data_IF_195608129208
#
_entry.id   IF_195608129208
#
_cell.length_a   1.000
_cell.length_b   1.000
_cell.length_c   1.000
_cell.angle_alpha   90.00
_cell.angle_beta   90.00
_cell.angle_gamma   90.00
#
_symmetry.space_group_name_H-M   'P 1'
#
loop_
_entity.id
_entity.type
_entity.pdbx_description
1 polymer ?
#
# COMPACT_ATOMS: atom_id res chain seq x y z
N UNK A 1 28.98 -5.76 -13.86
CA UNK A 1 27.79 -5.23 -14.46
C UNK A 1 26.77 -5.14 -13.15
N UNK A 2 26.21 -4.08 -13.45
CA UNK A 2 24.92 -3.95 -12.13
C UNK A 2 23.65 -4.03 -12.66
N UNK A 3 23.54 -5.31 -12.37
CA UNK A 3 21.74 -5.99 -12.42
C UNK A 3 21.00 -4.62 -12.94
N UNK A 4 20.30 -4.38 -13.72
CA UNK A 4 19.23 -3.32 -13.86
C UNK A 4 18.22 -3.47 -13.30
N UNK A 5 18.12 -3.02 -11.82
CA UNK A 5 17.03 -3.03 -11.07
C UNK A 5 15.81 -3.16 -11.86
N UNK A 6 14.98 -3.96 -11.49
CA UNK A 6 13.60 -3.44 -12.17
C UNK A 6 12.77 -2.45 -11.75
N UNK A 7 12.51 -1.87 -12.55
CA UNK A 7 11.84 -0.40 -12.25
C UNK A 7 9.96 -0.64 -11.83
N UNK A 8 9.76 -0.54 -10.65
CA UNK A 8 8.14 -1.06 -10.16
C UNK A 8 7.87 0.24 -10.12
N UNK A 9 6.55 0.38 -11.24
CA UNK A 9 5.48 1.54 -10.73
C UNK A 9 4.11 1.06 -9.91
N UNK A 10 4.32 -0.57 -9.75
CA UNK A 10 3.38 -0.97 -8.96
C UNK A 10 3.60 -1.84 -8.16
N UNK A 11 3.18 -2.11 -7.09
CA UNK A 11 3.29 -3.26 -6.06
C UNK A 11 3.14 -4.61 -7.01
N UNK A 12 4.32 -5.76 -6.61
CA UNK A 12 4.25 -6.79 -6.95
C UNK A 12 3.03 -7.66 -7.00
N UNK A 13 2.46 -7.82 -6.09
CA UNK A 13 0.76 -8.24 -5.37
C UNK A 13 -0.01 -6.87 -4.89
N UNK A 14 -1.19 -7.38 -5.38
CA UNK A 14 -2.53 -6.96 -5.41
C UNK A 14 -2.33 -5.85 -3.91
N UNK A 15 -2.30 -4.48 -3.96
CA UNK A 15 -2.19 -4.09 -2.49
C UNK A 15 -3.34 -2.91 -2.67
N UNK A 16 -4.03 -2.60 -2.12
CA UNK A 16 -5.28 -0.91 -1.80
C UNK A 16 -4.75 -0.12 -1.53
N UNK A 17 -5.10 0.81 -1.78
CA UNK A 17 -4.38 2.28 -1.62
C UNK A 17 -2.85 2.37 -2.40
N UNK A 18 -2.29 1.53 -2.52
CA UNK A 18 -1.27 2.02 -3.42
C UNK A 18 -1.23 3.14 -4.23
N UNK A 19 -0.11 4.22 -3.51
CA UNK A 19 0.17 5.63 -3.99
C UNK A 19 1.05 5.48 -5.29
N UNK A 20 0.35 4.69 -6.44
CA UNK A 20 1.34 4.33 -7.33
C UNK A 20 1.03 5.70 -8.76
N UNK A 21 0.09 6.61 -8.27
CA UNK A 21 -0.13 7.81 -8.92
C UNK A 21 0.70 9.20 -8.76
N UNK A 22 1.32 8.73 -7.54
CA UNK A 22 1.90 9.79 -7.13
C UNK A 22 3.65 9.79 -7.63
N UNK A 23 4.04 8.53 -7.79
CA UNK A 23 5.32 8.32 -8.07
C UNK A 23 6.47 9.24 -8.62
N UNK A 24 5.55 9.92 -9.75
CA UNK A 24 6.16 10.71 -10.40
C UNK A 24 6.09 12.21 -9.61
N UNK A 25 5.42 12.50 -8.82
CA UNK A 25 4.97 13.64 -8.45
C UNK A 25 5.92 13.11 -7.22
N UNK A 26 6.16 12.36 -6.58
CA UNK A 26 7.04 12.13 -5.50
C UNK A 26 8.44 12.25 -5.90
N UNK A 27 9.11 11.81 -7.21
CA UNK A 27 10.35 11.80 -7.48
C UNK A 27 10.43 13.13 -7.75
N UNK A 28 9.55 14.54 -8.48
CA UNK A 28 9.82 15.37 -8.63
C UNK A 28 10.12 16.36 -7.40
N UNK A 29 9.66 16.07 -6.29
CA UNK A 29 9.74 16.65 -4.80
C UNK A 29 11.19 15.92 -4.33
N UNK A 30 11.28 14.99 -4.69
CA UNK A 30 12.75 14.49 -4.33
C UNK A 30 13.90 15.06 -4.24
N UNK A 31 13.69 15.60 -5.98
CA UNK A 31 14.62 16.60 -6.21
C UNK A 31 15.57 17.73 -5.56
N UNK A 32 14.40 17.88 -4.83
CA UNK A 32 14.98 19.29 -4.01
C UNK A 32 15.35 19.03 -2.35
N UNK A 33 15.77 17.29 -2.39
CA UNK A 33 15.75 16.71 -1.23
C UNK A 33 16.96 16.51 -0.76
N UNK A 34 17.55 16.42 0.64
CA UNK A 34 18.88 15.61 0.54
C UNK A 34 19.23 14.37 0.24
N UNK A 35 20.40 13.60 -0.55
CA UNK A 35 20.23 12.82 -1.72
C UNK A 35 20.40 11.18 -0.40
N UNK A 36 21.62 11.94 0.85
CA UNK A 36 21.75 10.85 1.73
C UNK A 36 20.83 11.18 3.23
N UNK A 37 19.47 11.87 2.59
CA UNK A 37 18.71 11.92 3.68
C UNK A 37 18.31 10.32 4.21
N UNK A 38 17.22 10.42 5.51
CA UNK A 38 17.06 9.40 6.09
C UNK A 38 15.27 9.36 5.85
N UNK A 39 14.96 8.05 4.83
CA UNK A 39 13.13 8.53 4.90
C UNK A 39 12.99 7.01 5.70
N UNK A 40 11.67 7.51 6.50
CA UNK A 40 10.93 6.79 7.18
C UNK A 40 9.67 6.73 7.10
N UNK A 41 9.38 5.55 6.15
CA UNK A 41 7.93 5.49 5.91
C UNK A 41 7.12 4.31 6.58
N UNK A 42 6.17 5.77 7.28
CA UNK A 42 5.67 5.26 8.40
C UNK A 42 4.41 3.88 8.58
N UNK A 43 4.01 4.00 7.39
CA UNK A 43 2.84 3.25 7.25
C UNK A 43 3.35 2.60 5.78
N UNK A 44 3.88 1.97 5.69
CA UNK A 44 4.75 1.51 4.53
C UNK A 44 3.63 0.40 3.23
N UNK A 45 2.83 -0.24 4.07
CA UNK A 45 1.88 -0.87 3.39
C UNK A 45 2.37 -2.03 2.36
N UNK A 46 2.23 -1.88 0.60
CA UNK A 46 3.08 -2.22 -0.17
C UNK A 46 4.38 -2.20 -0.16
N UNK A 47 5.04 -0.91 0.11
CA UNK A 47 6.27 -0.85 0.14
C UNK A 47 6.85 0.07 -0.99
N UNK A 48 5.97 0.61 -2.07
CA UNK A 48 5.93 0.42 -3.31
C UNK A 48 6.39 2.64 -3.15
N UNK A 49 6.42 3.35 -2.04
CA UNK A 49 6.70 4.31 -1.84
C UNK A 49 8.29 4.36 -1.27
N UNK A 50 8.28 3.85 0.00
CA UNK A 50 9.90 3.14 -0.18
C UNK A 50 10.65 2.75 -1.10
N UNK A 51 9.95 1.40 -2.01
CA UNK A 51 10.93 0.95 -3.36
C UNK A 51 11.36 2.23 -4.02
N UNK A 52 10.58 3.45 -4.14
CA UNK A 52 10.56 4.15 -5.17
C UNK A 52 11.55 5.30 -4.70
N UNK A 53 11.43 5.44 -3.39
CA UNK A 53 12.87 6.72 -2.95
C UNK A 53 14.09 5.94 -2.62
N UNK A 54 14.07 4.73 -2.47
CA UNK A 54 15.64 3.95 -2.77
C UNK A 54 15.84 3.84 -4.38
N UNK A 55 15.04 3.48 -5.35
CA UNK A 55 15.60 3.68 -6.55
C UNK A 55 15.90 4.73 -7.06
N UNK A 56 15.33 6.37 -7.01
CA UNK A 56 15.45 7.11 -6.86
C UNK A 56 16.62 7.95 -6.46
N UNK A 57 16.31 7.67 -4.99
CA UNK A 57 17.82 8.21 -4.33
C UNK A 57 18.87 7.16 -3.56
N UNK A 58 19.76 6.27 -4.59
CA UNK A 58 20.60 5.20 -4.07
C UNK A 58 21.07 4.97 -2.62
N UNK A 59 21.73 6.01 -2.19
CA UNK A 59 22.83 7.19 -1.16
C UNK A 59 21.67 7.07 -0.29
N UNK A 60 20.17 7.16 -0.01
CA UNK A 60 19.63 7.63 1.36
C UNK A 60 19.55 6.13 1.77
N UNK A 61 19.00 6.03 3.29
CA UNK A 61 18.89 5.28 3.91
C UNK A 61 16.96 5.26 3.89
N UNK A 62 16.11 4.45 3.71
CA UNK A 62 15.12 4.04 3.33
C UNK A 62 14.59 3.10 4.40
N UNK A 63 13.73 3.43 5.63
CA UNK A 63 12.73 2.80 6.85
C UNK A 63 11.72 1.90 6.24
N UNK A 64 11.76 1.13 5.90
CA UNK A 64 9.84 0.64 5.53
C UNK A 64 9.36 0.03 6.84
N UNK A 65 8.49 0.20 7.17
CA UNK A 65 7.52 -0.59 8.14
C UNK A 65 6.69 -0.88 7.87
N UNK A 66 6.60 -2.28 7.15
CA UNK A 66 5.69 -3.43 7.15
C UNK A 66 4.58 -3.98 8.14
N UNK A 67 4.07 -3.20 8.83
CA UNK A 67 3.33 -3.25 10.01
C UNK A 67 2.07 -4.07 8.99
N UNK A 68 1.51 -4.37 7.93
CA UNK A 68 0.35 -5.32 7.26
C UNK A 68 1.06 -6.89 6.83
N UNK A 69 2.41 -6.63 7.00
CA UNK A 69 3.51 -7.96 6.83
C UNK A 69 2.48 -8.68 5.06
N UNK A 70 2.98 -7.64 4.28
CA UNK A 70 3.37 -7.57 2.91
C UNK A 70 4.65 -8.43 2.46
N UNK A 71 5.72 -8.29 3.12
CA UNK A 71 6.69 -9.21 2.58
C UNK A 71 6.67 -10.96 2.95
N UNK A 72 5.60 -11.06 4.44
CA UNK A 72 5.04 -12.74 4.13
C UNK A 72 4.68 -12.56 2.60
N UNK A 73 3.80 -12.04 2.31
CA UNK A 73 2.74 -12.43 0.66
C UNK A 73 4.23 -12.34 -0.56
N UNK A 74 5.15 -11.46 -0.43
CA UNK A 74 6.33 -11.52 -1.34
C UNK A 74 6.99 -12.97 -1.02
N UNK A 75 7.28 -13.01 -0.16
CA UNK A 75 7.96 -14.65 0.41
C UNK A 75 7.54 -15.59 -0.50
N UNK A 76 6.03 -15.56 -0.26
CA UNK A 76 4.93 -16.51 -0.89
C UNK A 76 4.70 -16.21 -2.29
N UNK A 77 5.43 -15.97 -3.02
CA UNK A 77 4.87 -15.72 -4.58
C UNK A 77 5.51 -16.92 -5.22
N UNK A 78 6.04 -17.86 -4.95
CA UNK A 78 6.73 -19.05 -5.62
C UNK A 78 4.88 -20.24 -5.35
N UNK A 79 5.14 -19.93 -4.08
CA UNK A 79 3.36 -20.85 -4.03
C UNK A 79 2.63 -20.56 -4.72
N UNK A 80 2.56 -19.28 -4.74
CA UNK A 80 1.23 -18.58 -4.88
C UNK A 80 1.08 -18.90 -6.61
N UNK A 81 2.74 -18.47 -7.59
CA UNK A 81 2.69 -19.15 -9.12
C UNK A 81 2.05 -20.55 -8.99
N UNK A 82 2.19 -21.44 -8.34
CA UNK A 82 2.53 -22.92 -8.21
C UNK A 82 0.41 -22.85 -8.83
N UNK A 83 -0.08 -22.48 -7.74
CA UNK A 83 -2.17 -22.04 -7.51
C UNK A 83 -2.19 -21.80 -9.02
N UNK A 84 -2.02 -20.74 -9.47
CA UNK A 84 -2.12 -20.07 -10.37
C UNK A 84 -1.91 -20.77 -11.38
N UNK A 85 -0.57 -21.58 -11.47
CA UNK A 85 -0.25 -23.08 -12.88
C UNK A 85 -1.68 -24.01 -12.54
N UNK A 86 -1.93 -24.37 -11.45
CA UNK A 86 -3.16 -25.30 -11.39
C UNK A 86 -4.11 -25.01 -12.26
N UNK A 87 -4.60 -23.65 -11.27
CA UNK A 87 -5.55 -23.43 -11.81
C UNK A 87 -5.87 -22.85 -12.98
N UNK A 88 -4.67 -22.57 -14.30
CA UNK A 88 -5.19 -22.30 -15.41
C UNK A 88 -5.31 -24.03 -15.98
N UNK A 89 -4.68 -24.33 -15.61
CA UNK A 89 -5.10 -26.03 -16.10
C UNK A 89 -6.61 -26.60 -15.61
N UNK A 90 -7.01 -26.21 -14.59
CA UNK A 90 -8.19 -26.52 -14.26
C UNK A 90 -9.70 -26.16 -15.10
N UNK A 91 -9.24 -24.73 -15.24
CA UNK A 91 -10.02 -23.78 -16.32
C UNK A 91 -9.74 -23.42 -17.40
N UNK A 92 -8.80 -24.32 -18.20
CA UNK A 92 -8.29 -24.59 -19.75
C UNK A 92 -9.16 -24.13 -20.52
N UNK A 93 -10.74 -25.41 -20.41
CA UNK A 93 -12.03 -25.88 -21.34
C UNK A 93 -12.74 -24.39 -20.58
N UNK A 94 -12.81 -23.50 -19.37
CA UNK A 94 -13.65 -22.52 -19.13
C UNK A 94 -13.68 -21.55 -19.35
N UNK A 95 -14.55 -20.61 -20.11
CA UNK A 95 -14.48 -19.45 -20.58
C UNK A 95 -14.07 -18.00 -19.81
N UNK A 96 -13.33 -17.30 -20.80
CA UNK A 96 -12.67 -16.26 -19.55
C UNK A 96 -13.55 -15.48 -19.06
N UNK A 97 -13.70 -14.42 -18.08
CA UNK A 97 -14.55 -13.37 -17.74
C UNK A 97 -16.19 -14.01 -17.42
N UNK A 98 -15.82 -15.66 -17.27
CA UNK A 98 -17.73 -16.07 -17.13
C UNK A 98 -17.51 -16.43 -15.48
N UNK A 99 -18.38 -16.63 -14.60
CA UNK A 99 -18.97 -17.13 -13.44
C UNK A 99 -18.61 -18.72 -13.58
N UNK A 100 -17.78 -19.35 -12.37
CA UNK A 100 -17.41 -20.93 -12.86
C UNK A 100 -18.68 -22.03 -11.61
N UNK A 101 -18.85 -23.15 -12.03
CA UNK A 101 -19.99 -23.77 -11.64
C UNK A 101 -19.64 -24.77 -11.89
N UNK A 102 -20.42 -25.95 -11.08
CA UNK A 102 -20.19 -27.18 -11.08
C UNK A 102 -19.22 -27.97 -11.02
N UNK A 103 -18.55 -29.00 -11.46
CA UNK A 103 -17.40 -29.24 -11.02
C UNK A 103 -16.10 -28.87 -10.68
N UNK A 104 -16.28 -27.45 -11.95
CA UNK A 104 -15.03 -27.04 -11.83
C UNK A 104 -14.50 -26.16 -10.80
N UNK A 105 -16.00 -25.05 -10.38
CA UNK A 105 -15.66 -24.57 -8.80
C UNK A 105 -15.29 -25.75 -7.89
N UNK A 106 -16.08 -26.99 -7.77
CA UNK A 106 -15.70 -27.99 -7.15
C UNK A 106 -14.01 -28.16 -6.88
N UNK A 107 -13.44 -28.46 -8.31
CA UNK A 107 -12.09 -28.69 -8.42
C UNK A 107 -10.83 -27.34 -8.15
N UNK A 108 -11.36 -26.41 -8.04
CA UNK A 108 -10.80 -25.22 -7.94
C UNK A 108 -10.99 -24.84 -6.35
N UNK A 109 -11.81 -25.25 -5.53
CA UNK A 109 -12.14 -25.31 -4.09
C UNK A 109 -11.26 -26.06 -3.35
N UNK A 110 -11.12 -26.93 -4.24
CA UNK A 110 -10.51 -28.53 -3.48
C UNK A 110 -8.89 -27.95 -3.58
N UNK A 111 -8.21 -27.46 -4.93
CA UNK A 111 -7.40 -27.20 -5.36
C UNK A 111 -6.51 -26.21 -4.13
N UNK A 112 -7.22 -25.09 -3.83
CA UNK A 112 -6.71 -24.12 -2.48
C UNK A 112 -7.20 -24.34 -1.22
N UNK A 113 -7.93 -25.74 -1.16
CA UNK A 113 -8.18 -26.27 0.20
C UNK A 113 -6.81 -26.64 0.48
N UNK A 114 -6.39 -28.16 -0.72
CA UNK A 114 -5.02 -28.48 -0.71
C UNK A 114 -3.99 -27.61 -0.55
N UNK A 115 -3.69 -26.48 -0.92
CA UNK A 115 -2.72 -25.19 -0.73
C UNK A 115 -2.56 -24.31 0.79
N UNK A 116 -3.84 -24.73 1.38
CA UNK A 116 -4.02 -24.12 2.44
C UNK A 116 -3.54 -25.26 3.96
N UNK A 117 -3.93 -26.21 3.20
CA UNK A 117 -3.35 -27.61 4.46
C UNK A 117 -1.86 -27.85 4.39
N UNK A 118 -1.41 -27.26 3.37
CA UNK A 118 -0.17 -27.34 2.90
C UNK A 118 1.01 -26.03 3.82
N UNK A 119 0.07 -25.17 4.24
CA UNK A 119 0.46 -23.99 5.12
C UNK A 119 -0.10 -22.73 4.48
N UNK A 120 0.88 -21.42 4.09
CA UNK A 120 0.48 -20.12 3.63
C UNK A 120 -0.54 -20.13 2.16
N UNK A 121 -1.42 -19.53 1.99
CA UNK A 121 -2.30 -18.87 1.19
C UNK A 121 -2.89 -17.35 0.95
N UNK A 122 -1.74 -16.90 -0.42
CA UNK A 122 -2.32 -15.21 -0.28
C UNK A 122 -3.87 -15.31 -1.11
N UNK A 123 -5.06 -15.34 -0.33
CA UNK A 123 -5.85 -15.47 -0.28
C UNK A 123 -6.53 -13.90 -1.45
N UNK A 124 -6.01 -12.73 -0.79
CA UNK A 124 -5.85 -11.74 -1.51
C UNK A 124 -5.59 -11.27 -3.20
N UNK A 125 -4.46 -11.87 -3.28
CA UNK A 125 -3.69 -12.23 -4.58
C UNK A 125 -4.85 -13.21 -5.31
N UNK A 126 -5.27 -14.25 -4.96
CA UNK A 126 -5.71 -15.34 -5.44
C UNK A 126 -7.27 -14.87 -5.85
N UNK A 127 -7.87 -13.74 -4.70
CA UNK A 127 -9.21 -13.20 -5.11
C UNK A 127 -9.04 -12.19 -6.16
N UNK A 128 -8.12 -11.47 -6.89
CA UNK A 128 -7.93 -10.40 -7.91
C UNK A 128 -7.55 -11.67 -9.16
N UNK A 129 -7.81 -12.93 -9.18
CA UNK A 129 -7.41 -14.14 -10.43
C UNK A 129 -9.19 -14.97 -10.56
N UNK A 130 -9.82 -14.66 -9.38
CA UNK A 130 -10.80 -15.55 -9.13
C UNK A 130 -12.24 -15.09 -8.56
N UNK A 131 -12.26 -13.71 -8.10
CA UNK A 131 -13.54 -13.00 -7.34
C UNK A 131 -13.75 -11.72 -8.80
N UNK A 132 -14.88 -11.54 -8.61
CA UNK A 132 -15.29 -10.38 -9.06
C UNK A 132 -14.16 -8.61 -8.67
N UNK A 133 -13.80 -8.01 -9.26
CA UNK A 133 -13.19 -6.94 -9.52
C UNK A 133 -13.42 -6.11 -8.06
N UNK A 134 -12.84 -5.56 -7.18
CA UNK A 134 -12.81 -4.65 -6.29
C UNK A 134 -13.44 -5.76 -4.68
N UNK A 135 -13.62 -6.66 -4.98
CA UNK A 135 -14.06 -7.85 -3.79
C UNK A 135 -12.74 -9.08 -3.78
N UNK A 136 -12.31 -8.82 -2.56
CA UNK A 136 -11.33 -9.92 -2.11
C UNK A 136 -11.35 -10.55 -0.57
N UNK A 137 -10.60 -11.99 -0.55
CA UNK A 137 -11.07 -12.85 0.54
C UNK A 137 -9.93 -12.84 1.22
N UNK A 138 -9.77 -13.05 2.58
CA UNK A 138 -8.29 -13.63 3.31
C UNK A 138 -8.83 -14.59 4.02
N UNK A 139 -9.55 -15.46 4.16
CA UNK A 139 -9.65 -16.94 4.64
C UNK A 139 -10.39 -17.56 3.84
N UNK A 140 -10.44 -19.34 3.42
CA UNK A 140 -10.90 -20.44 3.12
C UNK A 140 -12.65 -20.20 3.31
N UNK A 141 -12.93 -19.87 4.57
CA UNK A 141 -14.41 -20.16 4.44
C UNK A 141 -14.92 -19.20 3.69
N UNK A 142 -14.58 -17.96 3.78
CA UNK A 142 -15.28 -16.63 3.02
C UNK A 142 -15.02 -17.11 1.68
N UNK A 143 -13.83 -17.20 0.86
CA UNK A 143 -13.46 -17.84 -0.47
C UNK A 143 -14.43 -19.06 -0.82
N UNK A 144 -14.20 -19.84 -0.16
CA UNK A 144 -15.71 -21.12 -0.66
C UNK A 144 -17.10 -20.51 -1.00
N UNK A 145 -17.67 -19.59 0.47
CA UNK A 145 -18.40 -18.93 0.18
C UNK A 145 -18.94 -18.30 -1.32
N UNK A 146 -17.66 -17.96 -1.75
CA UNK A 146 -17.52 -16.51 -2.94
C UNK A 146 -18.63 -17.55 -4.32
N UNK A 147 -18.91 -16.41 -4.95
CA UNK A 147 -19.37 -16.32 -6.40
C UNK A 147 -17.77 -16.16 -7.10
N UNK A 148 -17.06 -17.18 -7.83
CA UNK A 148 -16.22 -17.36 -8.78
C UNK A 148 -15.98 -17.02 -10.49
N UNK A 149 -15.04 -16.22 -10.68
CA UNK A 149 -15.13 -15.69 -12.03
C UNK A 149 -13.54 -16.36 -12.89
N UNK A 150 -13.75 -16.97 -14.08
CA UNK A 150 -12.25 -17.03 -14.55
C UNK A 150 -11.77 -15.80 -15.00
N UNK A 151 -11.18 -15.18 -13.73
CA UNK A 151 -10.30 -14.35 -14.29
C UNK A 151 -9.03 -14.14 -14.08
N UNK A 152 -8.87 -15.75 -14.31
CA UNK A 152 -7.06 -16.11 -14.06
C UNK A 152 -5.71 -15.63 -14.60
N UNK A 153 -5.18 -14.80 -14.02
CA UNK A 153 -3.76 -14.49 -14.56
C UNK A 153 -2.60 -15.57 -15.38
N UNK A 154 -2.71 -14.68 -16.65
CA UNK A 154 -1.56 -15.82 -17.21
C UNK A 154 -0.55 -16.14 -17.06
N UNK A 155 0.32 -14.49 -16.14
CA UNK A 155 1.48 -14.61 -16.39
C UNK A 155 1.59 -14.95 -14.53
N UNK A 156 3.04 -15.24 -14.49
CA UNK A 156 3.27 -15.48 -13.10
C UNK A 156 3.70 -14.18 -12.20
N UNK A 157 3.55 -13.75 -11.10
CA UNK A 157 4.37 -13.09 -10.50
C UNK A 157 5.75 -12.74 -9.70
N UNK A 158 6.47 -11.97 -9.70
CA UNK A 158 7.49 -11.91 -9.25
C UNK A 158 7.83 -9.97 -8.47
N UNK A 159 8.90 -10.40 -7.94
CA UNK A 159 9.19 -9.46 -7.02
C UNK A 159 10.68 -9.42 -6.36
N UNK A 160 11.35 -9.78 -7.86
CA UNK A 160 13.10 -9.66 -8.01
C UNK A 160 13.06 -8.12 -7.83
N UNK A 161 14.24 -8.18 -6.56
CA UNK A 161 14.76 -7.33 -6.28
C UNK A 161 13.85 -5.75 -5.82
N UNK A 162 12.64 -5.92 -5.54
CA UNK A 162 11.73 -5.11 -5.05
C UNK A 162 12.00 -4.08 -4.19
N UNK A 163 12.35 -5.24 -2.66
CA UNK A 163 12.80 -4.25 -1.40
C UNK A 163 13.95 -4.13 -1.43
N UNK A 164 14.99 -4.53 -2.45
CA UNK A 164 16.29 -4.30 -1.78
C UNK A 164 16.65 -2.96 -1.78
N UNK A 165 17.66 -3.18 -0.83
CA UNK A 165 18.01 -1.81 -0.09
C UNK A 165 17.10 -0.98 0.83
N UNK A 166 15.92 -1.56 0.85
CA UNK A 166 15.00 -1.26 2.45
C UNK A 166 15.66 -2.01 3.77
N UNK A 167 15.69 -1.19 4.81
CA UNK A 167 15.74 -1.61 6.18
C UNK A 167 13.99 -1.69 6.71
N UNK A 168 13.72 -3.25 6.01
CA UNK A 168 12.57 -3.18 6.75
C UNK A 168 12.77 -3.66 7.82
N UNK A 169 11.47 -2.81 8.75
CA UNK A 169 10.82 -2.82 9.99
C UNK A 169 9.58 -3.55 10.48
N UNK A 170 9.01 -3.86 11.68
CA UNK A 170 7.47 -4.52 11.64
C UNK A 170 7.05 -3.94 12.99
N UNK A 171 6.80 -2.26 13.11
CA UNK A 171 6.67 -2.12 14.53
C UNK A 171 5.02 -0.97 14.63
N UNK A 172 4.70 -0.67 15.90
CA UNK A 172 4.05 0.57 15.80
C UNK A 172 4.23 1.94 14.90
N UNK A 173 3.59 2.36 14.54
CA UNK A 173 4.57 3.59 13.76
C UNK A 173 5.16 5.13 14.68
N UNK A 174 4.46 4.85 15.87
CA UNK A 174 5.20 6.00 16.97
C UNK A 174 6.02 5.72 17.32
N UNK A 175 6.32 3.96 18.07
CA UNK A 175 7.60 3.24 18.10
C UNK A 175 8.74 3.68 17.09
N UNK A 176 8.40 3.61 15.73
CA UNK A 176 9.03 4.01 14.65
C UNK A 176 9.77 5.67 14.58
N UNK A 177 8.93 6.46 14.68
CA UNK A 177 8.23 7.56 15.02
C UNK A 177 9.45 8.17 15.98
N UNK A 178 9.33 7.63 17.55
CA UNK A 178 10.42 8.22 18.40
C UNK A 178 11.71 7.89 18.28
N UNK A 179 11.74 6.50 17.23
CA UNK A 179 13.24 6.13 16.96
C UNK A 179 13.91 7.40 16.34
N UNK A 180 13.39 7.93 15.31
CA UNK A 180 13.79 8.97 13.91
C UNK A 180 13.83 10.43 14.05
N UNK A 181 12.72 10.63 15.00
CA UNK A 181 12.40 12.13 15.66
C UNK A 181 13.94 13.08 15.05
N UNK A 182 14.46 12.60 15.86
CA UNK A 182 16.00 13.05 16.49
C UNK A 182 16.84 13.10 15.49
N UNK A 183 16.79 12.76 14.17
CA UNK A 183 17.90 12.10 13.73
C UNK A 183 17.58 13.89 12.16
N UNK A 184 18.82 14.65 12.47
CA UNK A 184 18.83 15.86 11.52
C UNK A 184 18.48 15.84 10.23
N UNK A 185 18.60 14.92 9.54
CA UNK A 185 18.10 14.60 7.94
C UNK A 185 16.95 13.60 7.53
N UNK A 186 15.97 13.25 8.84
CA UNK A 186 14.66 12.66 8.84
C UNK A 186 14.06 13.34 7.74
N UNK A 187 13.30 12.87 6.96
CA UNK A 187 11.92 12.88 6.27
C UNK A 187 10.65 11.71 6.41
N UNK A 188 9.83 12.12 7.28
CA UNK A 188 8.54 11.10 6.86
C UNK A 188 7.50 10.71 6.11
N UNK A 189 7.69 10.04 5.84
CA UNK A 189 6.12 9.70 4.40
C UNK A 189 5.11 8.76 5.21
N UNK A 190 4.04 9.12 5.51
CA UNK A 190 2.77 9.50 6.47
C UNK A 190 1.84 9.17 5.16
N UNK A 191 1.43 8.00 4.89
CA UNK A 191 0.20 7.46 4.43
C UNK A 191 -0.74 6.82 5.08
N UNK A 192 -1.19 7.05 6.46
CA UNK A 192 -2.28 6.36 7.84
C UNK A 192 -3.73 6.39 6.83
N UNK A 193 -3.98 5.04 7.43
CA UNK A 193 -5.21 4.80 6.66
C UNK A 193 -6.53 5.75 7.40
N UNK A 194 -7.58 5.93 6.88
CA UNK A 194 -8.44 6.86 6.57
C UNK A 194 -9.69 6.61 7.43
N UNK A 195 -9.99 7.69 8.22
CA UNK A 195 -10.87 8.05 9.06
C UNK A 195 -12.68 7.50 8.06
N UNK A 196 -13.23 6.88 8.59
CA UNK A 196 -14.46 6.32 8.50
C UNK A 196 -14.16 5.30 6.87
N UNK A 197 -13.63 4.55 6.42
CA UNK A 197 -13.56 3.76 5.10
C UNK A 197 -14.10 2.69 6.17
N UNK A 198 -14.98 2.14 5.64
CA UNK A 198 -15.59 0.45 6.25
C UNK A 198 -14.57 -0.45 6.00
N UNK A 199 -14.01 -0.42 7.26
CA UNK A 199 -12.45 -1.13 6.87
C UNK A 199 -13.25 -2.86 6.87
N UNK A 200 -13.46 -2.95 5.78
CA UNK A 200 -13.67 -4.37 5.14
C UNK A 200 -11.99 -5.08 5.35
N UNK A 201 -12.12 -5.52 6.18
CA UNK A 201 -11.14 -6.69 6.85
C UNK A 201 -9.63 -6.01 7.50
N UNK A 202 -9.87 -4.95 7.53
CA UNK A 202 -8.75 -3.97 8.40
C UNK A 202 -9.14 -4.40 10.07
N UNK A 203 -8.27 -5.12 10.95
CA UNK A 203 -8.53 -5.35 12.26
C UNK A 203 -8.26 -4.18 13.07
N UNK A 204 -8.14 -3.05 12.55
CA UNK A 204 -8.05 -1.77 13.55
C UNK A 204 -9.25 -0.79 13.14
N UNK A 205 -10.18 -0.44 14.03
CA UNK A 205 -10.62 0.52 13.95
C UNK A 205 -10.02 1.86 13.97
N UNK A 206 -9.64 2.82 13.87
CA UNK A 206 -9.06 4.04 13.80
C UNK A 206 -9.89 5.19 14.03
N UNK A 207 -9.82 5.81 15.28
CA UNK A 207 -10.87 7.08 15.80
C UNK A 207 -10.23 8.41 15.50
N UNK A 208 -10.50 9.13 15.58
CA UNK A 208 -10.19 10.38 15.11
C UNK A 208 -9.16 11.00 16.00
N UNK A 209 -9.26 10.49 17.03
CA UNK A 209 -7.64 10.58 18.01
C UNK A 209 -6.62 10.31 17.70
N UNK A 210 -6.70 8.80 17.28
CA UNK A 210 -5.25 8.20 16.22
C UNK A 210 -4.59 8.38 15.21
N UNK A 211 -5.85 9.26 14.65
CA UNK A 211 -5.45 10.18 13.12
C UNK A 211 -5.01 11.48 13.66
N UNK A 212 -4.98 12.32 14.51
CA UNK A 212 -4.99 13.45 15.25
C UNK A 212 -3.61 13.18 15.74
N UNK A 213 -3.14 12.13 16.35
CA UNK A 213 -1.94 11.72 16.63
C UNK A 213 -1.17 11.46 15.88
N UNK A 214 -1.50 11.05 14.23
CA UNK A 214 -0.55 10.80 13.49
C UNK A 214 -0.24 12.46 12.93
N UNK A 215 -0.97 13.64 13.14
CA UNK A 215 -0.30 14.67 13.04
C UNK A 215 0.64 15.55 13.19
N UNK A 216 0.70 15.12 14.64
CA UNK A 216 1.51 15.36 15.36
C UNK A 216 3.13 14.79 14.72
N UNK A 217 3.09 13.99 14.20
CA UNK A 217 4.86 13.46 13.84
C UNK A 217 4.95 15.12 12.07
N UNK A 218 3.80 15.88 12.05
CA UNK A 218 4.05 16.78 10.62
C UNK A 218 4.42 17.74 11.70
N UNK A 219 4.76 18.20 12.51
CA UNK A 219 5.19 19.15 13.83
C UNK A 219 6.28 19.33 13.18
N UNK A 220 7.13 19.96 13.18
CA UNK A 220 8.46 20.34 12.78
C UNK A 220 9.53 19.43 12.30
N UNK A 221 8.98 18.95 11.20
CA UNK A 221 10.01 18.16 10.46
C UNK A 221 9.57 18.32 8.89
N UNK A 222 10.35 17.73 7.90
CA UNK A 222 10.24 17.54 6.83
C UNK A 222 9.48 16.28 6.31
N UNK A 223 8.17 16.19 5.28
CA UNK A 223 7.63 15.27 5.13
C UNK A 223 6.65 15.40 3.53
N UNK A 224 6.06 13.86 3.38
CA UNK A 224 5.34 13.90 2.63
C UNK A 224 3.88 12.79 3.18
N UNK A 225 3.10 13.58 3.07
CA UNK A 225 1.67 13.14 3.79
C UNK A 225 0.61 12.77 2.38
N UNK A 226 -0.01 11.70 2.66
CA UNK A 226 -1.17 10.96 1.89
C UNK A 226 -2.06 11.49 2.94
N UNK A 227 -3.76 11.64 1.78
CA UNK A 227 -4.57 11.40 2.11
C UNK A 227 -5.51 12.10 1.10
N UNK A 228 -6.88 12.24 1.52
CA UNK A 228 -7.97 12.51 0.44
C UNK A 228 -8.64 13.17 0.35
N UNK A 229 -9.98 13.64 -0.44
CA UNK A 229 -10.86 14.28 0.17
C UNK A 229 -11.84 13.75 0.93
N UNK A 230 -11.79 12.82 1.06
CA UNK A 230 -13.09 11.67 1.95
C UNK A 230 -12.48 11.59 3.49
N UNK A 231 -11.29 11.79 3.68
CA UNK A 231 -10.54 11.93 5.21
C UNK A 231 -11.40 12.70 6.04
N UNK A 232 -11.88 14.16 5.25
CA UNK A 232 -12.20 15.07 6.48
C UNK A 232 -11.37 15.78 7.25
N UNK A 233 -10.04 15.38 7.46
CA UNK A 233 -9.13 15.70 8.09
C UNK A 233 -8.34 17.50 7.77
N UNK A 234 -8.47 17.69 6.45
CA UNK A 234 -8.06 18.76 5.97
C UNK A 234 -9.16 20.00 6.32
N UNK A 235 -10.20 19.56 6.19
CA UNK A 235 -11.29 20.91 6.50
C UNK A 235 -10.84 21.15 8.19
N UNK A 236 -10.65 19.52 9.06
CA UNK A 236 -10.62 19.39 10.71
C UNK A 236 -9.52 20.90 10.75
N UNK A 237 -8.29 20.52 10.30
CA UNK A 237 -6.84 21.09 10.29
C UNK A 237 -7.61 22.80 10.20
N UNK A 238 -8.03 22.67 8.72
CA UNK A 238 -8.38 24.29 8.46
C UNK A 238 -9.58 25.26 9.58
N UNK A 239 -10.56 24.56 9.98
CA UNK A 239 -11.39 25.12 11.30
C UNK A 239 -10.45 25.23 12.32
N UNK A 240 -9.17 24.17 12.84
CA UNK A 240 -9.10 24.33 14.16
C UNK A 240 -7.84 25.80 13.52
N UNK A 241 -7.35 25.93 12.66
CA UNK A 241 -6.84 27.26 12.48
C UNK A 241 -7.26 28.64 12.61
N UNK A 242 -8.73 28.41 12.01
CA UNK A 242 -9.14 29.76 12.58
C UNK A 242 -9.92 29.90 14.47
N UNK A 243 -9.52 29.03 15.51
CA UNK A 243 -9.46 28.76 16.09
C UNK A 243 -8.33 28.94 17.47
N UNK A 244 -7.23 28.61 16.46
CA UNK A 244 -5.55 28.87 17.29
C UNK A 244 -5.04 28.38 16.09
N UNK A 245 -4.73 30.12 16.00
CA UNK A 245 -3.38 30.41 14.69
C UNK A 245 -2.10 29.17 14.80
N UNK A 246 -1.42 29.00 13.57
CA UNK A 246 -0.68 28.22 13.24
C UNK A 246 -0.85 27.05 13.67
N UNK A 247 -2.04 26.51 13.97
CA UNK A 247 -1.80 24.88 14.67
C UNK A 247 -1.95 23.65 13.65
N UNK A 248 -2.04 24.66 12.22
CA UNK A 248 -2.63 23.96 11.01
C UNK A 248 -1.37 23.26 10.48
N UNK A 249 -1.29 21.76 10.86
CA UNK A 249 0.48 21.18 9.77
C UNK A 249 0.57 21.16 8.56
N UNK A 250 -0.64 21.35 8.10
CA UNK A 250 -0.82 21.87 6.37
C UNK A 250 -0.11 22.72 5.86
N UNK A 251 0.18 23.95 7.14
CA UNK A 251 0.22 25.41 6.93
C UNK A 251 1.95 25.28 5.97
N UNK A 252 1.52 26.33 5.16
CA UNK A 252 3.12 26.14 3.79
C UNK A 252 3.40 24.78 3.23
N UNK A 253 2.82 23.81 3.63
CA UNK A 253 2.94 22.87 2.66
C UNK A 253 2.33 23.09 1.03
N UNK A 254 2.94 22.43 0.38
CA UNK A 254 2.86 22.17 -1.42
C UNK A 254 1.68 21.36 -1.16
N UNK A 255 0.71 21.39 -2.37
CA UNK A 255 -0.11 20.31 -2.43
C UNK A 255 -0.54 19.87 -3.46
N UNK A 256 -0.42 18.59 -4.25
CA UNK A 256 -0.57 18.02 -5.32
C UNK A 256 -2.08 17.29 -4.93
N UNK A 257 -2.79 17.10 -5.98
CA UNK A 257 -4.10 16.40 -6.03
C UNK A 257 -4.00 15.68 -7.33
N UNK A 258 -5.02 14.19 -7.31
CA UNK A 258 -5.10 13.72 -8.61
C UNK A 258 -6.68 13.40 -8.58
N UNK A 259 -7.37 12.90 -9.30
CA UNK A 259 -8.58 12.60 -9.40
C UNK A 259 -8.81 11.27 -9.66
N UNK A 260 -9.74 10.25 -8.56
CA UNK A 260 -9.79 8.43 -8.85
C UNK A 260 -11.18 8.37 -9.19
N UNK A 261 -11.82 7.79 -10.18
CA UNK A 261 -12.58 7.29 -10.62
C UNK A 261 -13.07 5.92 -10.42
N UNK A 262 -13.06 5.46 -9.22
CA UNK A 262 -13.74 3.65 -8.56
C UNK A 262 -14.48 3.46 -9.98
N UNK A 263 -15.38 3.58 -9.90
CA UNK A 263 -16.60 2.96 -10.43
C UNK A 263 -17.60 4.46 -11.52
N UNK A 264 -18.64 4.45 -11.89
CA UNK A 264 -19.35 5.29 -12.95
C UNK A 264 -20.19 6.03 -11.87
N UNK A 265 -20.11 5.66 -10.31
CA UNK A 265 -20.91 6.51 -9.39
C UNK A 265 -20.08 6.81 -8.09
N UNK A 266 -18.99 7.07 -8.34
CA UNK A 266 -17.63 7.00 -6.94
C UNK A 266 -16.37 7.50 -7.50
N UNK A 267 -16.40 8.76 -7.02
CA UNK A 267 -14.78 9.52 -7.38
C UNK A 267 -14.25 9.81 -5.97
N UNK A 268 -13.03 10.03 -5.85
CA UNK A 268 -12.39 10.76 -4.86
C UNK A 268 -11.20 11.10 -5.49
N UNK A 269 -10.80 12.39 -4.59
CA UNK A 269 -9.51 13.26 -4.93
C UNK A 269 -8.38 12.52 -4.01
N UNK A 270 -7.55 11.60 -4.60
CA UNK A 270 -6.29 11.32 -4.03
C UNK A 270 -5.67 12.85 -3.90
N UNK A 271 -4.53 13.21 -2.27
CA UNK A 271 -3.82 14.12 -2.32
C UNK A 271 -2.27 14.13 -1.89
N UNK A 272 -1.41 14.67 -1.72
CA UNK A 272 -0.48 14.75 -1.57
C UNK A 272 0.12 16.24 -1.20
N UNK A 273 0.36 16.37 0.07
CA UNK A 273 1.36 17.20 1.43
C UNK A 273 2.58 17.21 0.88
N UNK A 274 3.27 18.23 1.26
CA UNK A 274 4.79 17.75 1.23
C UNK A 274 4.88 18.95 1.61
N UNK A 275 6.13 19.09 2.44
CA UNK A 275 6.92 20.29 2.96
C UNK A 275 8.67 19.75 3.48
N UNK A 276 9.59 20.85 3.08
CA UNK A 276 10.61 20.61 3.25
C UNK A 276 10.80 21.85 4.22
N UNK A 277 11.69 21.54 4.65
CA UNK A 277 11.97 23.00 5.80
C UNK A 277 13.83 22.65 6.63
N UNK A 278 14.63 22.98 5.55
CA UNK A 278 16.05 22.72 6.04
C UNK A 278 15.81 23.61 7.33
N UNK A 279 15.97 23.04 8.17
CA UNK A 279 16.17 23.75 9.38
C UNK A 279 17.88 24.43 9.44
N UNK A 280 17.79 25.69 9.84
CA UNK A 280 19.05 26.38 9.22
C UNK A 280 19.62 26.62 10.91
#
# INVERSE_FOLDING_TARGET
>A
MSEKMKNYTNAPLPFMGQKRRFLKTLKDVLQDYPQDAIYVDLFGGSGLLSHTVKQYLPLSKVVYNDFDNYNERLQNIANTNKILADLRLILAGWPKDKQITGEAKEQVIQRIKQAEMAGFVDYITLSSSLLFSMNYVTNFADFKASTLYNVVRVSDYSSDGYLDGLERVSVDYLTLYNQYKNEPNVVFMVDPPYLSTEAGTYKSYWKLKDYLDVLQVLDSHPYVYFTSNKSNIIELCEWIELKTPNSNPFKGACKKSVNVTMNYNSTYTDIMYYKYSSTT
#
